data_IF_885072428659
#
_entry.id   IF_885072428659
#
_cell.length_a   1.000
_cell.length_b   1.000
_cell.length_c   1.000
_cell.angle_alpha   90.00
_cell.angle_beta   90.00
_cell.angle_gamma   90.00
#
_symmetry.space_group_name_H-M   'P 1'
#
loop_
_entity.id
_entity.type
_entity.pdbx_description
1 polymer ?
#
# COMPACT_ATOMS: atom_id res chain seq x y z
N UNK A 1 5.34 -4.53 -4.24
CA UNK A 1 4.54 -4.32 -3.28
C UNK A 1 5.01 -2.80 -2.71
N UNK A 2 6.58 -2.41 -2.96
CA UNK A 2 6.58 -0.96 -2.28
C UNK A 2 6.10 -0.12 -2.94
N UNK A 3 6.58 -0.36 -4.39
CA UNK A 3 5.58 0.54 -5.42
C UNK A 3 4.00 0.73 -4.88
N UNK A 4 3.57 -0.15 -4.45
CA UNK A 4 1.72 -0.17 -4.79
C UNK A 4 1.73 0.28 -3.51
N UNK A 5 2.32 0.05 -2.12
CA UNK A 5 1.78 0.99 -1.19
C UNK A 5 2.14 2.37 -1.13
N UNK A 6 3.38 2.82 -2.26
CA UNK A 6 3.67 4.32 -2.03
C UNK A 6 2.19 5.00 -3.14
N UNK A 7 1.97 4.81 -4.28
CA UNK A 7 1.46 4.94 -5.23
C UNK A 7 -0.57 4.25 -4.81
N UNK A 8 -0.16 3.85 -4.06
CA UNK A 8 -2.22 2.97 -3.03
C UNK A 8 -1.64 2.65 -1.68
N UNK A 9 -1.19 3.78 -0.48
CA UNK A 9 -1.60 3.20 0.77
C UNK A 9 -3.00 2.44 1.23
N UNK A 10 -3.06 2.21 1.67
CA UNK A 10 -4.07 1.34 2.60
C UNK A 10 -4.76 2.37 3.24
N UNK A 11 -3.95 3.11 3.83
CA UNK A 11 -4.66 4.39 5.00
C UNK A 11 -3.90 5.43 4.26
N UNK A 12 -4.74 6.20 3.61
CA UNK A 12 -3.82 7.51 3.10
C UNK A 12 -3.70 8.44 3.82
N UNK A 13 -4.43 8.42 5.59
CA UNK A 13 -4.21 9.89 6.11
C UNK A 13 -3.57 9.23 7.69
N UNK A 14 -3.69 7.54 7.69
CA UNK A 14 -3.46 6.86 8.72
C UNK A 14 -4.16 6.87 10.00
N UNK A 15 -4.06 6.68 11.14
CA UNK A 15 -4.48 6.54 11.75
C UNK A 15 -4.90 8.03 12.25
N UNK A 16 -6.04 8.69 12.63
CA UNK A 16 -6.22 9.79 13.58
C UNK A 16 -5.14 9.77 15.08
N UNK A 17 -4.65 10.98 14.96
CA UNK A 17 -3.96 11.39 16.01
C UNK A 17 -4.51 12.48 17.61
N UNK A 18 -4.44 12.19 18.70
CA UNK A 18 -5.06 13.75 19.30
C UNK A 18 -3.43 13.98 20.41
N UNK A 19 -3.26 15.36 20.32
CA UNK A 19 -2.58 15.89 21.22
C UNK A 19 -2.27 15.77 22.21
N UNK A 20 -1.79 15.59 23.01
CA UNK A 20 -2.34 15.36 24.19
C UNK A 20 -1.98 16.75 25.45
N UNK A 21 -1.00 17.60 25.04
CA UNK A 21 -0.28 18.80 25.45
C UNK A 21 -0.33 19.45 23.88
N UNK A 22 0.19 21.23 24.55
CA UNK A 22 0.09 21.92 23.74
C UNK A 22 1.27 21.82 22.83
N UNK A 23 1.71 22.04 21.36
CA UNK A 23 3.52 21.27 21.40
C UNK A 23 3.31 22.31 20.02
N UNK A 24 4.93 22.66 19.50
CA UNK A 24 5.21 23.20 18.36
C UNK A 24 5.67 22.13 17.23
N UNK A 25 5.16 22.22 16.62
CA UNK A 25 6.04 21.56 15.15
C UNK A 25 6.16 22.48 13.89
N UNK A 26 7.57 22.64 13.73
CA UNK A 26 8.16 23.66 12.86
C UNK A 26 7.33 24.87 13.25
N UNK A 27 6.73 25.85 12.53
CA UNK A 27 6.24 27.34 12.69
C UNK A 27 4.65 27.32 13.29
N UNK A 28 4.46 25.67 13.61
CA UNK A 28 2.65 26.01 14.09
C UNK A 28 2.77 25.08 15.34
N UNK A 29 2.10 26.24 16.16
CA UNK A 29 1.45 25.68 17.26
C UNK A 29 0.07 24.80 17.04
N UNK A 30 0.58 23.69 18.06
CA UNK A 30 -0.83 22.85 17.92
C UNK A 30 -0.99 22.81 19.43
N UNK A 31 -2.91 22.88 19.73
CA UNK A 31 -3.18 23.19 21.05
C UNK A 31 -3.27 21.64 21.03
N UNK A 32 -3.40 21.52 22.93
CA UNK A 32 -4.54 19.98 23.40
C UNK A 32 -5.68 20.15 22.62
N UNK A 33 -5.75 18.73 22.77
CA UNK A 33 -6.90 18.40 22.15
C UNK A 33 -7.06 18.15 20.47
N UNK A 34 -6.18 18.72 19.73
CA UNK A 34 -6.12 19.09 18.41
C UNK A 34 -5.62 17.24 17.79
N UNK A 35 -7.21 17.14 17.03
CA UNK A 35 -6.92 16.12 16.19
C UNK A 35 -5.81 16.13 15.05
N UNK A 36 -4.92 15.44 14.68
CA UNK A 36 -3.90 14.99 13.43
C UNK A 36 -4.07 13.99 13.11
N UNK A 37 -3.50 14.33 11.37
CA UNK A 37 -3.38 13.31 10.57
C UNK A 37 -1.88 13.54 9.63
N UNK A 38 -1.45 12.27 9.51
CA UNK A 38 -0.56 12.01 9.04
C UNK A 38 -1.09 11.74 7.22
N UNK A 39 -0.71 12.50 6.48
CA UNK A 39 -1.17 12.58 5.11
C UNK A 39 0.06 11.17 4.29
N UNK A 40 -0.17 10.38 4.30
CA UNK A 40 1.00 9.23 3.53
C UNK A 40 0.85 8.90 2.17
N UNK A 41 -0.59 9.39 1.72
CA UNK A 41 -0.91 9.67 -0.10
C UNK A 41 -0.33 10.54 -0.69
N UNK A 42 -0.44 11.93 0.45
CA UNK A 42 0.76 13.05 -0.14
C UNK A 42 2.21 13.21 -0.15
N UNK A 43 2.79 12.51 0.89
CA UNK A 43 4.14 11.84 1.16
C UNK A 43 4.44 10.73 -0.29
N UNK A 44 3.76 9.85 0.00
CA UNK A 44 4.22 9.03 -1.70
C UNK A 44 3.81 9.39 -2.71
N UNK A 45 3.59 11.22 -2.91
CA UNK A 45 3.26 11.43 -3.99
C UNK A 45 4.05 12.86 -4.34
N UNK A 46 4.89 13.30 -3.02
CA UNK A 46 5.83 14.06 -3.44
C UNK A 46 6.52 14.44 -4.19
N UNK A 47 6.93 14.93 -5.12
CA UNK A 47 7.70 15.52 -6.12
C UNK A 47 9.13 15.94 -5.89
N UNK A 48 9.30 16.74 -4.88
CA UNK A 48 10.82 16.85 -3.91
C UNK A 48 11.48 15.41 -4.10
N UNK A 49 10.95 14.37 -3.43
CA UNK A 49 11.16 13.14 -3.25
C UNK A 49 11.35 12.21 -4.18
N UNK A 50 10.15 12.28 -4.85
CA UNK A 50 9.92 10.74 -5.82
C UNK A 50 9.73 11.49 -7.45
N UNK A 51 10.77 11.00 -8.19
CA UNK A 51 10.79 11.43 -9.59
C UNK A 51 9.24 10.36 -10.48
N UNK A 52 8.87 11.38 -11.35
CA UNK A 52 7.33 11.36 -12.06
C UNK A 52 6.73 10.53 -10.90
N UNK A 53 6.10 10.54 -9.74
CA UNK A 53 5.53 10.43 -8.64
C UNK A 53 3.99 9.78 -8.77
N UNK A 54 3.60 10.08 -9.82
CA UNK A 54 2.36 9.87 -10.47
C UNK A 54 2.50 8.30 -11.05
N UNK A 55 3.22 8.14 -11.46
CA UNK A 55 3.88 6.92 -12.23
C UNK A 55 3.97 5.80 -11.65
N UNK A 56 3.21 4.44 -11.81
CA UNK A 56 3.88 3.09 -11.23
C UNK A 56 4.89 2.64 -11.89
N UNK A 57 5.78 2.61 -11.09
CA UNK A 57 7.50 2.42 -11.62
C UNK A 57 7.63 1.41 -10.17
N UNK A 58 7.83 0.21 -10.09
CA UNK A 58 8.16 -0.42 -9.31
C UNK A 58 10.11 -0.62 -9.31
N UNK A 59 10.52 -0.32 -10.59
CA UNK A 59 12.17 -0.29 -10.36
C UNK A 59 12.47 0.80 -9.79
N UNK A 60 12.20 1.82 -9.10
CA UNK A 60 12.51 3.12 -8.07
C UNK A 60 13.24 1.92 -6.96
N UNK A 61 12.73 1.52 -7.15
CA UNK A 61 12.90 0.34 -5.61
C UNK A 61 14.38 -0.51 -5.62
N UNK A 62 14.49 -1.03 -7.25
CA UNK A 62 15.92 -1.36 -7.53
C UNK A 62 17.07 -0.66 -6.82
N UNK A 63 17.84 -1.25 -6.09
CA UNK A 63 18.70 -0.71 -5.20
C UNK A 63 19.02 0.41 -4.21
N UNK A 64 17.53 0.74 -4.16
CA UNK A 64 17.21 1.82 -3.19
C UNK A 64 16.88 1.33 -1.88
N UNK A 65 17.69 2.31 -0.62
CA UNK A 65 17.51 1.32 0.98
C UNK A 65 16.09 1.80 1.17
N UNK A 66 15.31 2.67 0.61
CA UNK A 66 14.04 2.76 1.01
C UNK A 66 13.23 1.77 1.51
N UNK A 67 12.75 1.80 2.55
CA UNK A 67 11.69 0.39 3.30
C UNK A 67 10.74 1.24 3.97
N UNK A 68 9.45 0.32 4.31
CA UNK A 68 8.72 0.50 5.11
C UNK A 68 8.30 0.11 6.00
N UNK A 69 9.50 0.21 7.09
CA UNK A 69 9.64 0.30 8.35
C UNK A 69 9.50 1.45 9.32
N UNK A 70 9.01 2.24 8.54
CA UNK A 70 8.40 3.90 9.63
C UNK A 70 10.57 4.32 9.57
N UNK A 71 11.21 3.99 9.47
CA UNK A 71 12.49 5.16 9.50
C UNK A 71 12.91 5.87 8.06
N UNK A 72 11.54 5.61 6.78
CA UNK A 72 12.13 6.06 6.00
C UNK A 72 10.73 7.32 5.65
N UNK A 73 11.19 8.49 6.24
CA UNK A 73 9.35 9.37 6.61
C UNK A 73 9.04 9.58 5.18
N UNK A 74 9.76 9.39 3.75
CA UNK A 74 9.52 9.37 2.39
C UNK A 74 8.40 8.14 2.10
N UNK A 75 8.03 6.85 2.93
CA UNK A 75 7.61 5.94 2.79
C UNK A 75 6.69 5.33 4.10
N UNK A 76 5.54 5.82 4.37
CA UNK A 76 5.56 5.59 5.52
C UNK A 76 3.42 4.96 5.29
N UNK A 77 3.29 3.34 4.89
CA UNK A 77 2.22 2.62 4.86
C UNK A 77 2.06 2.43 5.86
N UNK A 78 2.60 1.48 6.98
CA UNK A 78 2.65 0.83 8.40
C UNK A 78 2.67 2.37 8.97
N UNK A 79 2.75 3.79 8.98
CA UNK A 79 3.21 4.75 9.88
C UNK A 79 4.72 4.55 10.35
N UNK A 80 4.84 5.02 11.76
CA UNK A 80 5.98 5.38 12.14
C UNK A 80 5.94 5.65 13.73
N UNK A 81 7.07 5.46 14.67
CA UNK A 81 7.20 5.62 15.86
C UNK A 81 6.03 4.38 16.86
N UNK A 82 6.04 4.88 18.28
CA UNK A 82 5.13 4.15 18.82
C UNK A 82 3.64 3.71 18.57
N UNK A 83 3.07 4.64 17.58
CA UNK A 83 1.69 4.34 16.67
C UNK A 83 1.77 3.26 15.49
N UNK A 84 3.30 2.79 15.48
CA UNK A 84 3.52 2.08 14.14
C UNK A 84 2.41 0.72 13.86
N UNK A 85 1.97 0.40 12.67
CA UNK A 85 1.35 -0.85 12.53
C UNK A 85 1.40 -2.23 13.36
N UNK A 86 1.07 -2.73 14.40
CA UNK A 86 1.43 -3.55 14.93
C UNK A 86 1.22 -5.31 14.04
N UNK A 87 0.43 -5.02 12.35
CA UNK A 87 0.39 -6.16 11.98
C UNK A 87 1.29 -6.35 10.63
N UNK A 88 2.32 -5.03 10.81
CA UNK A 88 3.80 -5.12 9.51
C UNK A 88 4.50 -5.86 9.16
N UNK A 89 4.70 -6.75 10.41
CA UNK A 89 5.28 -7.94 10.06
C UNK A 89 5.12 -9.30 9.65
N UNK A 90 3.79 -9.33 10.21
CA UNK A 90 2.33 -10.37 9.10
C UNK A 90 2.20 -9.98 8.03
N UNK A 91 1.93 -9.16 7.66
CA UNK A 91 1.58 -8.43 6.28
C UNK A 91 2.68 -8.57 5.44
N UNK A 92 4.46 -7.84 5.73
CA UNK A 92 5.13 -8.25 4.88
C UNK A 92 5.79 -9.82 4.47
N UNK A 93 5.26 -10.54 5.47
CA UNK A 93 5.20 -12.01 5.06
C UNK A 93 3.78 -12.33 4.47
N UNK A 94 3.00 -12.37 4.89
CA UNK A 94 1.87 -13.21 4.09
C UNK A 94 1.36 -12.90 2.91
N UNK A 95 1.70 -11.46 2.60
CA UNK A 95 1.25 -10.86 1.15
C UNK A 95 2.40 -11.52 0.10
N UNK A 96 3.50 -11.37 0.25
CA UNK A 96 4.15 -11.83 -1.02
C UNK A 96 4.24 -13.56 -0.61
N UNK A 97 3.93 -14.49 0.30
CA UNK A 97 3.85 -15.34 -0.01
C UNK A 97 2.79 -15.84 -0.57
N UNK A 98 1.41 -15.71 -0.48
CA UNK A 98 -0.10 -15.72 -1.29
C UNK A 98 0.45 -14.97 -2.36
N UNK A 99 0.96 -14.22 -2.87
CA UNK A 99 0.81 -13.79 -4.45
C UNK A 99 2.10 -14.54 -5.21
N UNK A 100 2.96 -14.86 -4.39
CA UNK A 100 4.20 -15.76 -4.77
C UNK A 100 3.36 -17.97 -5.01
N UNK A 101 2.37 -18.04 -4.12
CA UNK A 101 1.75 -19.14 -4.09
C UNK A 101 0.76 -18.72 -5.24
N UNK A 102 -0.06 -17.87 -5.66
CA UNK A 102 -1.15 -17.64 -6.58
C UNK A 102 -0.23 -17.62 -8.18
N UNK A 103 1.04 -16.76 -8.16
CA UNK A 103 1.35 -16.81 -8.93
C UNK A 103 2.33 -17.96 -9.88
N UNK A 104 2.56 -18.94 -8.93
CA UNK A 104 3.18 -19.97 -9.14
C UNK A 104 2.15 -21.06 -9.18
N UNK A 105 0.91 -21.19 -9.15
CA UNK A 105 -0.27 -22.12 -9.20
C UNK A 105 -0.75 -21.76 -10.37
N UNK A 106 -0.91 -20.81 -10.51
CA UNK A 106 -1.81 -20.27 -12.01
C UNK A 106 -1.54 -19.25 -12.70
N UNK A 107 -2.23 -19.32 -13.68
CA UNK A 107 -2.20 -18.12 -14.91
C UNK A 107 -2.59 -17.10 -14.45
N UNK A 108 -3.11 -16.28 -15.14
CA UNK A 108 -3.72 -15.35 -14.45
C UNK A 108 -4.22 -14.58 -16.16
N UNK A 109 -5.78 -14.24 -16.48
CA UNK A 109 -6.30 -13.43 -17.76
C UNK A 109 -7.78 -12.44 -17.01
N UNK A 110 -7.67 -11.59 -17.89
CA UNK A 110 -9.02 -10.73 -17.87
C UNK A 110 -9.82 -11.52 -18.28
N UNK A 111 -11.11 -11.61 -17.72
CA UNK A 111 -12.65 -11.75 -18.46
C UNK A 111 -12.70 -11.62 -19.91
N UNK A 112 -12.82 -12.30 -20.66
CA UNK A 112 -13.33 -12.32 -22.42
C UNK A 112 -13.62 -10.53 -22.64
N UNK A 113 -13.00 -9.89 -23.42
CA UNK A 113 -13.52 -8.46 -23.73
C UNK A 113 -13.06 -7.49 -22.81
N UNK A 114 -12.08 -7.77 -21.72
CA UNK A 114 -11.68 -6.54 -20.87
C UNK A 114 -10.28 -6.01 -21.04
N UNK A 115 -9.88 -5.25 -21.55
CA UNK A 115 -8.56 -4.81 -21.65
C UNK A 115 -7.98 -4.64 -20.33
N UNK A 116 -6.75 -4.75 -19.95
CA UNK A 116 -5.98 -4.45 -18.90
C UNK A 116 -6.18 -2.69 -18.80
N UNK A 117 -6.03 -1.75 -20.04
CA UNK A 117 -6.11 -0.33 -19.80
C UNK A 117 -7.31 -0.15 -19.63
N UNK A 118 -8.57 -0.77 -19.74
CA UNK A 118 -10.13 -0.54 -19.04
C UNK A 118 -10.45 -0.71 -17.74
N UNK A 119 -9.45 -0.65 -16.70
CA UNK A 119 -9.76 -1.49 -15.68
C UNK A 119 -9.89 -0.16 -14.77
N UNK A 120 -10.72 0.27 -14.40
CA UNK A 120 -10.74 1.25 -13.42
C UNK A 120 -9.82 1.39 -12.07
N UNK A 121 -9.41 2.37 -11.77
CA UNK A 121 -8.19 2.30 -10.74
C UNK A 121 -8.90 3.39 -9.66
N UNK A 122 -10.44 4.05 -9.56
CA UNK A 122 -11.05 4.37 -8.79
C UNK A 122 -11.16 3.93 -7.39
N UNK A 123 -11.20 4.51 -6.42
CA UNK A 123 -10.69 3.85 -5.20
C UNK A 123 -12.38 4.67 -3.73
N UNK A 124 -12.36 3.51 -3.24
CA UNK A 124 -13.50 3.63 -2.64
C UNK A 124 -13.04 5.02 -1.14
N UNK A 125 -13.58 6.26 -0.94
CA UNK A 125 -13.33 7.00 0.31
C UNK A 125 -13.47 6.70 1.63
N UNK A 126 -12.53 6.21 2.64
CA UNK A 126 -12.79 5.58 3.61
C UNK A 126 -11.77 5.89 4.71
N UNK A 127 -11.40 5.22 5.97
CA UNK A 127 -10.08 4.84 6.51
C UNK A 127 -9.19 4.22 5.71
N UNK A 128 -9.70 2.78 5.16
CA UNK A 128 -9.12 2.16 4.35
C UNK A 128 -9.68 2.49 2.61
N UNK A 129 -9.01 2.60 1.86
CA UNK A 129 -9.20 2.54 0.54
C UNK A 129 -8.75 1.39 -0.64
N UNK A 130 -9.98 0.62 -0.53
CA UNK A 130 -9.94 -0.23 -1.67
C UNK A 130 -10.13 0.19 -2.94
N UNK A 131 -10.26 -0.84 -3.85
CA UNK A 131 -10.73 -0.04 -5.08
C UNK A 131 -12.36 0.05 -5.59
N UNK A 132 -12.78 1.10 -5.63
CA UNK A 132 -13.96 1.25 -5.99
C UNK A 132 -15.02 0.01 -7.10
N UNK A 133 -13.98 -0.69 -7.85
CA UNK A 133 -14.86 -1.91 -8.80
C UNK A 133 -13.58 -2.79 -7.98
N UNK A 134 -13.86 -4.19 -8.06
CA UNK A 134 -12.56 -5.11 -7.21
C UNK A 134 -12.04 -5.51 -8.99
N UNK A 135 -10.91 -6.43 -8.75
CA UNK A 135 -10.38 -6.83 -9.79
C UNK A 135 -10.94 -8.12 -10.26
N UNK A 136 -11.82 -8.85 -11.25
CA UNK A 136 -12.37 -9.58 -11.07
C UNK A 136 -10.67 -10.51 -12.77
N UNK A 137 -10.79 -11.91 -12.20
CA UNK A 137 -10.06 -12.57 -12.88
C UNK A 137 -10.10 -13.68 -13.17
N UNK A 138 -9.54 -14.55 -14.11
CA UNK A 138 -9.70 -15.87 -14.48
C UNK A 138 -8.39 -17.20 -13.89
N UNK A 139 -8.41 -17.87 -13.25
CA UNK A 139 -7.20 -18.23 -12.66
C UNK A 139 -7.50 -19.45 -13.31
N UNK A 140 -5.97 -19.88 -14.19
CA UNK A 140 -5.75 -21.03 -15.30
C UNK A 140 -5.24 -22.29 -14.62
N UNK A 141 -5.04 -23.30 -13.69
CA UNK A 141 -4.48 -24.19 -13.37
C UNK A 141 -2.84 -24.67 -14.06
N UNK A 142 -1.95 -24.08 -13.64
CA UNK A 142 -0.48 -24.36 -14.17
C UNK A 142 0.15 -25.22 -13.37
N UNK A 143 -0.18 -26.62 -12.58
CA UNK A 143 0.10 -27.38 -12.38
C UNK A 143 -0.61 -28.49 -12.35
N UNK A 144 0.09 -29.58 -12.08
CA UNK A 144 -0.52 -30.97 -12.00
C UNK A 144 -1.44 -30.92 -11.18
N UNK A 145 -2.57 -31.76 -11.53
CA UNK A 145 -4.09 -31.33 -10.89
C UNK A 145 -4.43 -32.27 -9.29
N UNK A 146 -3.21 -32.93 -9.22
CA UNK A 146 -2.99 -33.96 -7.97
C UNK A 146 -2.16 -32.58 -6.81
N UNK A 147 -1.89 -31.47 -7.63
CA UNK A 147 -1.11 -30.55 -6.22
C UNK A 147 -1.58 -29.35 -6.01
N UNK A 148 -3.22 -29.71 -6.39
CA UNK A 148 -4.62 -28.72 -6.07
C UNK A 148 -5.48 -29.60 -5.06
N UNK A 149 -5.68 -30.56 -5.22
CA UNK A 149 -5.95 -31.96 -4.04
C UNK A 149 -5.20 -31.65 -3.01
N UNK A 150 -6.16 -31.28 -1.81
CA UNK A 150 -5.34 -31.40 -0.56
C UNK A 150 -5.63 -32.72 -0.31
N UNK A 151 -5.04 -33.16 0.95
CA UNK A 151 -4.50 -34.46 1.23
C UNK A 151 -5.88 -34.50 2.11
#
# INVERSE_FOLDING_TARGET
>A
MKETMRLHPVGPLLTPRLAREDVSVGSYDIPAGTRVFINAWAIGRDPAVWEAPMEFRPERFVGSRVDVKGQHFELLPFGSGRRMCPGMGLALRMVPMILANLLHAFAWRLPDGVAAEELSMEETFGLTVPRLVPLEALAEPKLQARLYAGP
#
